data_IF_000677523168
#
_entry.id   IF_000677523168
#
_cell.length_a   1.000
_cell.length_b   1.000
_cell.length_c   1.000
_cell.angle_alpha   90.00
_cell.angle_beta   90.00
_cell.angle_gamma   90.00
#
_symmetry.space_group_name_H-M   'P 1'
#
loop_
_entity.id
_entity.type
_entity.pdbx_description
1 polymer ?
#
# COMPACT_ATOMS: atom_id res chain seq x y z
N UNK A 1 -25.46 21.54 5.72
CA UNK A 1 -24.56 21.02 5.66
C UNK A 1 -24.20 20.66 5.70
N UNK A 2 -24.70 20.28 5.53
CA UNK A 2 -23.08 19.47 6.03
C UNK A 2 -22.29 19.31 5.34
N UNK A 3 -22.40 18.76 5.10
CA UNK A 3 -21.57 18.71 4.35
C UNK A 3 -20.70 17.49 4.16
N UNK A 4 -21.41 16.71 4.18
CA UNK A 4 -20.78 15.68 3.62
C UNK A 4 -19.26 16.36 3.43
N UNK A 5 -17.93 15.92 4.00
CA UNK A 5 -17.05 15.99 3.60
C UNK A 5 -15.57 15.03 3.92
N UNK A 6 -14.52 15.10 4.02
CA UNK A 6 -13.39 14.37 4.11
C UNK A 6 -13.51 14.25 5.63
N UNK A 7 -13.14 12.93 6.22
CA UNK A 7 -13.14 12.74 7.86
C UNK A 7 -12.20 13.87 7.91
N UNK A 8 -12.21 14.16 9.48
CA UNK A 8 -11.48 14.94 10.10
C UNK A 8 -10.16 14.33 10.24
N UNK A 9 -9.87 13.12 10.33
CA UNK A 9 -8.53 12.81 10.54
C UNK A 9 -7.92 11.88 8.66
N UNK A 10 -6.92 11.22 9.10
CA UNK A 10 -6.28 10.62 7.69
C UNK A 10 -6.87 8.95 7.88
N UNK A 11 -7.07 8.01 7.29
CA UNK A 11 -8.23 7.30 7.31
C UNK A 11 -6.62 6.31 7.64
N UNK A 12 -6.86 5.44 8.32
CA UNK A 12 -5.13 4.08 8.49
C UNK A 12 -5.45 3.37 8.06
N UNK A 13 -4.72 3.25 7.18
CA UNK A 13 -4.37 1.97 6.16
C UNK A 13 -3.31 1.30 5.74
N UNK A 14 -3.29 -0.22 5.79
CA UNK A 14 -2.55 -1.49 5.91
C UNK A 14 -2.24 -1.46 4.14
N UNK A 15 -0.53 -1.45 3.75
CA UNK A 15 -0.54 -1.24 2.51
C UNK A 15 -0.02 -2.65 2.70
N UNK A 16 -0.46 -3.90 1.90
CA UNK A 16 0.05 -4.98 1.82
C UNK A 16 0.48 -5.14 0.71
N UNK A 17 1.76 -5.82 0.32
CA UNK A 17 2.66 -6.00 -0.85
C UNK A 17 2.57 -7.28 -0.87
N UNK A 18 2.47 -8.12 -1.62
CA UNK A 18 2.51 -9.78 -2.08
C UNK A 18 4.01 -9.82 -2.53
N UNK A 19 5.23 -10.55 -2.14
CA UNK A 19 6.41 -10.43 -3.08
C UNK A 19 7.13 -11.73 -2.82
N UNK A 20 7.35 -12.59 -3.47
CA UNK A 20 8.24 -13.80 -3.32
C UNK A 20 7.11 -14.68 -2.67
N UNK A 21 7.33 -15.41 -1.51
CA UNK A 21 6.46 -16.23 -1.12
C UNK A 21 6.11 -16.09 0.11
N UNK A 22 6.14 -14.92 0.45
CA UNK A 22 5.52 -14.05 1.61
C UNK A 22 4.68 -13.02 1.46
N UNK A 23 4.54 -11.76 1.76
CA UNK A 23 4.46 -10.17 2.09
C UNK A 23 4.56 -9.44 3.21
N UNK A 24 4.46 -7.75 2.41
CA UNK A 24 4.90 -7.09 3.22
C UNK A 24 4.12 -6.19 3.30
N UNK A 25 4.42 -5.60 4.89
CA UNK A 25 3.47 -4.38 5.07
C UNK A 25 3.71 -3.26 5.18
N UNK A 26 2.90 -2.30 5.43
CA UNK A 26 3.32 -1.00 6.02
C UNK A 26 1.92 -0.07 6.68
N UNK A 27 1.93 0.53 7.31
CA UNK A 27 0.65 1.33 7.91
C UNK A 27 1.31 2.61 6.65
N UNK A 28 0.55 3.36 6.52
CA UNK A 28 -0.18 4.36 5.59
C UNK A 28 -1.39 5.34 6.20
N UNK A 29 -1.50 6.20 5.53
CA UNK A 29 -1.87 7.49 6.00
C UNK A 29 -2.48 8.37 5.00
N UNK A 30 -4.02 7.80 3.94
CA UNK A 30 -4.27 9.08 3.01
C UNK A 30 -5.49 9.82 3.63
N UNK A 31 -5.83 10.48 2.77
CA UNK A 31 -6.54 11.47 2.77
C UNK A 31 -8.04 11.41 2.40
N UNK A 32 -7.69 10.51 1.65
CA UNK A 32 -9.10 9.88 1.05
C UNK A 32 -9.16 8.69 0.56
N UNK A 33 -11.12 7.82 0.40
CA UNK A 33 -10.82 6.59 0.69
C UNK A 33 -9.92 5.97 -0.54
N UNK A 34 -9.31 5.11 -0.64
CA UNK A 34 -8.44 4.46 -1.89
C UNK A 34 -9.05 3.83 -2.71
N UNK A 35 -8.35 3.45 -3.82
CA UNK A 35 -9.85 2.62 -5.10
C UNK A 35 -8.28 2.22 -6.08
N UNK A 36 -8.55 1.16 -7.05
CA UNK A 36 -8.16 0.11 -7.76
C UNK A 36 -7.43 1.49 -8.58
N UNK A 37 -6.12 0.76 -8.79
CA UNK A 37 -5.42 1.84 -9.51
C UNK A 37 -4.87 3.13 -9.46
N UNK A 38 -5.16 3.26 -8.01
CA UNK A 38 -4.67 4.37 -7.58
C UNK A 38 -3.15 4.46 -7.39
N UNK A 39 -2.45 5.11 -7.98
CA UNK A 39 -0.93 5.67 -7.35
C UNK A 39 -0.48 5.84 -5.85
N UNK A 40 0.09 5.35 -5.24
CA UNK A 40 0.68 5.51 -3.99
C UNK A 40 2.28 5.88 -4.38
N UNK A 41 2.97 7.12 -4.27
CA UNK A 41 3.88 7.56 -3.86
C UNK A 41 4.99 7.30 -2.88
N UNK A 42 5.48 6.41 -2.48
CA UNK A 42 6.24 6.02 -1.33
C UNK A 42 7.49 6.74 -1.41
N UNK A 43 8.48 7.08 -2.35
CA UNK A 43 9.26 8.22 -2.39
C UNK A 43 9.53 8.69 -3.87
N UNK A 44 10.96 9.46 -3.71
CA UNK A 44 10.67 10.38 -5.09
C UNK A 44 10.67 9.37 -6.22
N UNK A 45 11.19 8.14 -6.46
CA UNK A 45 11.21 7.56 -7.68
C UNK A 45 10.35 6.14 -7.42
N UNK A 46 8.86 5.91 -6.47
CA UNK A 46 9.03 4.74 -6.61
C UNK A 46 7.58 5.14 -6.07
N UNK A 47 6.48 4.73 -6.61
CA UNK A 47 4.62 4.25 -6.99
C UNK A 47 4.57 3.09 -6.72
N UNK A 48 3.77 3.17 -5.94
CA UNK A 48 2.58 1.29 -5.97
C UNK A 48 1.27 1.77 -6.32
N UNK A 49 0.54 0.90 -6.71
CA UNK A 49 -0.38 0.94 -7.47
C UNK A 49 -1.44 -0.04 -6.64
N UNK A 50 -2.71 0.47 -6.23
CA UNK A 50 -3.58 -0.18 -5.58
C UNK A 50 -4.37 -1.08 -6.52
N UNK A 51 -3.95 -2.49 -6.17
CA UNK A 51 -4.47 -3.97 -6.85
C UNK A 51 -6.03 -3.91 -6.21
N UNK A 52 -6.37 -3.97 -5.15
CA UNK A 52 -7.71 -4.18 -4.55
C UNK A 52 -7.54 -3.56 -2.76
N UNK A 53 -8.66 -2.90 -2.84
CA UNK A 53 -9.19 -2.50 -1.41
C UNK A 53 -10.22 -3.31 -0.85
N UNK A 54 -9.68 -3.61 0.21
CA UNK A 54 -10.35 -4.10 1.58
C UNK A 54 -11.22 -3.47 2.80
N UNK A 55 -12.29 -4.15 3.31
CA UNK A 55 -12.72 -2.72 4.07
C UNK A 55 -11.66 -3.45 5.42
N UNK A 56 -10.83 -2.50 6.55
CA UNK A 56 -10.52 -2.94 7.36
C UNK A 56 -10.96 -3.36 8.41
N UNK A 57 -9.60 -4.07 8.77
CA UNK A 57 -10.26 -4.55 10.33
C UNK A 57 -8.60 -4.56 11.07
N UNK A 58 -8.69 -5.49 12.28
CA UNK A 58 -7.25 -4.96 13.42
C UNK A 58 -7.07 -3.91 13.68
N UNK A 59 -7.56 -3.03 13.69
CA UNK A 59 -7.01 -1.48 13.78
C UNK A 59 -7.15 -0.49 12.80
N UNK A 60 -7.11 -1.17 11.51
CA UNK A 60 -7.06 -0.23 10.21
C UNK A 60 -8.77 0.12 9.70
N UNK A 61 -9.16 1.36 8.79
CA UNK A 61 -10.12 1.96 8.49
C UNK A 61 -9.94 0.90 6.99
N UNK A 62 -8.92 0.54 6.61
CA UNK A 62 -8.84 0.31 5.08
C UNK A 62 -7.33 -0.92 4.92
N UNK A 63 -7.76 -1.66 4.05
CA UNK A 63 -6.14 -2.29 3.31
C UNK A 63 -6.31 -2.25 2.19
N UNK A 64 -5.12 -2.00 1.51
CA UNK A 64 -4.78 -2.52 0.41
C UNK A 64 -4.02 -3.10 -0.32
N UNK A 65 -3.78 -3.45 -1.20
CA UNK A 65 -3.28 -4.83 -2.17
C UNK A 65 -2.43 -3.59 -2.59
N UNK A 66 -1.15 -4.02 -2.59
CA UNK A 66 -0.31 -3.30 -3.55
C UNK A 66 0.90 -3.74 -4.56
N UNK A 67 0.95 -3.28 -5.25
CA UNK A 67 2.01 -3.65 -6.26
C UNK A 67 2.87 -2.97 -6.59
N UNK A 68 4.17 -3.24 -6.94
CA UNK A 68 5.11 -1.99 -8.06
C UNK A 68 4.87 -1.89 -9.07
N UNK A 69 4.57 -0.33 -9.74
CA UNK A 69 4.02 0.31 -11.16
C UNK A 69 4.68 -0.25 -12.21
N UNK A 70 4.15 -0.88 -13.35
CA UNK A 70 4.87 -1.23 -14.61
C UNK A 70 6.28 -1.57 -14.93
N UNK A 71 6.25 -2.94 -13.67
CA UNK A 71 7.89 -3.17 -13.73
C UNK A 71 7.74 -4.36 -14.39
N UNK A 72 8.51 -4.37 -15.39
CA UNK A 72 9.19 -5.27 -16.11
C UNK A 72 9.36 -6.59 -15.72
N UNK A 73 9.97 -8.19 -15.75
CA UNK A 73 10.15 -9.12 -15.39
C UNK A 73 11.94 -8.52 -14.53
N UNK A 74 12.26 -8.42 -15.41
CA UNK A 74 14.18 -8.34 -15.13
C UNK A 74 14.14 -7.14 -14.44
N UNK A 75 12.74 -5.83 -14.10
CA UNK A 75 13.11 -4.73 -13.02
C UNK A 75 12.26 -5.93 -11.60
N UNK A 76 12.29 -6.77 -11.86
CA UNK A 76 11.13 -7.66 -10.70
C UNK A 76 12.71 -8.10 -9.75
N UNK A 77 13.36 -9.05 -10.73
CA UNK A 77 14.45 -9.50 -10.37
C UNK A 77 15.80 -9.09 -9.52
N UNK A 78 15.20 -7.60 -9.92
CA UNK A 78 16.62 -6.22 -9.24
C UNK A 78 15.69 -5.87 -7.89
N UNK A 79 14.57 -6.44 -7.62
CA UNK A 79 13.45 -5.91 -6.18
C UNK A 79 14.57 -6.83 -5.21
N UNK A 80 15.27 -6.10 -3.86
CA UNK A 80 15.84 -7.05 -2.80
C UNK A 80 14.85 -7.19 -1.57
N UNK A 81 15.11 -7.51 -0.56
CA UNK A 81 14.58 -7.25 0.49
C UNK A 81 14.81 -5.92 1.29
N UNK A 82 16.37 -5.69 1.46
CA UNK A 82 16.81 -4.51 1.22
C UNK A 82 15.89 -3.08 0.58
N UNK A 83 15.72 -2.77 -0.33
CA UNK A 83 15.03 -1.88 -1.22
C UNK A 83 13.06 -1.71 -0.98
N UNK A 84 12.94 -3.25 -0.53
CA UNK A 84 11.59 -2.87 0.02
C UNK A 84 11.79 -2.47 1.13
N UNK A 85 12.41 -3.06 2.16
CA UNK A 85 12.62 -2.45 3.78
C UNK A 85 12.60 -0.75 3.27
N UNK A 86 13.55 -0.03 2.42
CA UNK A 86 13.59 1.09 2.61
C UNK A 86 12.12 2.48 2.25
N UNK A 87 11.50 1.22 1.58
CA UNK A 87 9.91 1.65 1.39
C UNK A 87 9.40 1.79 2.33
N UNK A 88 9.51 1.39 3.48
CA UNK A 88 9.19 1.42 5.11
C UNK A 88 8.43 0.02 5.24
N UNK A 89 8.37 -1.15 4.16
CA UNK A 89 7.56 -2.10 4.63
C UNK A 89 8.17 -3.32 5.49
N UNK A 90 7.71 -3.75 6.23
CA UNK A 90 8.18 -4.90 6.90
C UNK A 90 7.53 -6.42 6.51
N UNK A 91 8.43 -7.63 6.95
CA UNK A 91 7.70 -8.76 6.58
C UNK A 91 6.66 -8.67 7.15
N UNK A 92 5.51 -9.61 7.02
CA UNK A 92 4.24 -9.76 7.59
C UNK A 92 3.40 -10.51 7.50
N UNK A 93 3.08 -10.96 8.50
CA UNK A 93 1.89 -12.21 8.06
C UNK A 93 0.45 -11.85 7.91
N UNK A 94 0.21 -11.49 6.99
CA UNK A 94 -1.18 -11.23 6.30
C UNK A 94 -1.49 -12.52 6.40
N UNK A 95 -3.03 -12.82 7.06
CA UNK A 95 -4.06 -13.19 7.10
C UNK A 95 -4.78 -13.53 5.97
#
# INVERSE_FOLDING_TARGET
>A
MAKSRAPDRPLKTLLVLPWGDGCWIRDYELAFPPFPKLGIRLDVYEVMNVESVLVGDSGYDVTCIVAFDEMTPDEKKGVTDKRIRALGFEEGGYP
#
